data_IF_816769456214
#
_entry.id   IF_816769456214
#
_cell.length_a   1.000
_cell.length_b   1.000
_cell.length_c   1.000
_cell.angle_alpha   90.00
_cell.angle_beta   90.00
_cell.angle_gamma   90.00
#
_symmetry.space_group_name_H-M   'P 1'
#
loop_
_entity.id
_entity.type
_entity.pdbx_description
1 polymer ?
#
# COMPACT_ATOMS: atom_id res chain seq x y z
N UNK A 1 -9.30 -3.33 -27.77
CA UNK A 1 -8.77 -1.96 -28.51
C UNK A 1 -7.51 -1.86 -28.96
N UNK A 2 -6.42 -1.10 -27.94
CA UNK A 2 -5.40 -0.96 -28.11
C UNK A 2 -3.58 -1.43 -28.71
N UNK A 3 -3.87 -2.96 -28.28
CA UNK A 3 -3.27 -3.67 -28.74
C UNK A 3 -3.53 -4.74 -29.29
N UNK A 4 -4.63 -4.39 -30.39
CA UNK A 4 -5.22 -5.36 -31.23
C UNK A 4 -5.85 -6.61 -30.87
N UNK A 5 -5.98 -6.95 -29.80
CA UNK A 5 -6.74 -8.06 -29.85
C UNK A 5 -7.88 -8.63 -29.61
N UNK A 6 -8.41 -10.15 -30.42
CA UNK A 6 -9.89 -10.62 -30.50
C UNK A 6 -10.48 -9.69 -29.26
N UNK A 7 -11.46 -9.60 -29.64
CA UNK A 7 -12.73 -9.57 -28.11
C UNK A 7 -13.93 -9.09 -28.52
N UNK A 8 -14.47 -10.29 -27.90
CA UNK A 8 -16.47 -10.09 -28.15
C UNK A 8 -16.99 -10.04 -26.69
N UNK A 9 -17.94 -9.11 -26.96
CA UNK A 9 -18.74 -8.32 -25.89
C UNK A 9 -19.69 -9.46 -25.45
N UNK A 10 -19.93 -10.28 -25.73
CA UNK A 10 -21.27 -10.82 -25.56
C UNK A 10 -20.24 -12.29 -24.61
N UNK A 11 -18.93 -12.57 -25.08
CA UNK A 11 -18.31 -13.90 -24.57
C UNK A 11 -17.35 -13.22 -23.10
N UNK A 12 -17.38 -12.37 -22.69
CA UNK A 12 -16.86 -11.75 -21.49
C UNK A 12 -17.36 -12.14 -20.05
N UNK A 13 -17.00 -12.53 -18.76
CA UNK A 13 -17.14 -12.80 -17.77
C UNK A 13 -17.34 -14.82 -18.18
N UNK A 14 -16.78 -14.82 -19.35
CA UNK A 14 -16.48 -16.33 -18.95
C UNK A 14 -15.14 -16.75 -18.66
N UNK A 15 -15.07 -17.90 -17.70
CA UNK A 15 -12.79 -17.39 -17.32
C UNK A 15 -12.23 -18.63 -18.25
N UNK A 16 -12.32 -18.84 -19.20
CA UNK A 16 -11.33 -19.62 -20.43
C UNK A 16 -11.36 -18.30 -21.59
N UNK A 17 -12.51 -17.56 -21.96
CA UNK A 17 -12.48 -16.32 -22.74
C UNK A 17 -11.32 -15.67 -22.27
N UNK A 18 -12.01 -14.82 -21.06
CA UNK A 18 -11.17 -14.04 -20.39
C UNK A 18 -9.78 -14.35 -20.38
N UNK A 19 -9.33 -15.88 -19.97
CA UNK A 19 -8.27 -16.58 -20.05
C UNK A 19 -6.96 -15.98 -21.15
N UNK A 20 -8.07 -16.59 -22.19
CA UNK A 20 -7.34 -16.30 -23.45
C UNK A 20 -6.94 -14.93 -24.09
N UNK A 21 -7.85 -13.88 -24.03
CA UNK A 21 -7.76 -12.69 -24.03
C UNK A 21 -7.07 -11.60 -23.02
N UNK A 22 -5.97 -12.30 -21.76
CA UNK A 22 -5.33 -12.44 -21.36
C UNK A 22 -4.00 -12.70 -21.36
N UNK A 23 -3.82 -13.62 -22.00
CA UNK A 23 -2.93 -14.32 -22.69
C UNK A 23 -1.71 -14.05 -23.77
N UNK A 24 -3.51 -13.39 -24.82
CA UNK A 24 -2.88 -12.63 -25.65
C UNK A 24 -2.57 -11.26 -25.71
N UNK A 25 -3.02 -10.85 -24.99
CA UNK A 25 -2.47 -9.38 -24.42
C UNK A 25 -0.93 -9.28 -23.67
N UNK A 26 -0.46 -10.54 -22.97
CA UNK A 26 0.99 -10.73 -22.51
C UNK A 26 1.85 -11.06 -23.24
N UNK A 27 0.96 -12.36 -24.73
CA UNK A 27 2.00 -12.46 -25.97
C UNK A 27 2.31 -11.12 -26.41
N UNK A 28 1.46 -9.95 -26.32
CA UNK A 28 1.70 -8.75 -27.08
C UNK A 28 2.94 -7.61 -26.70
N UNK A 29 2.84 -8.21 -24.55
CA UNK A 29 3.75 -7.71 -24.06
C UNK A 29 5.19 -7.80 -24.57
N UNK A 30 5.47 -9.29 -24.62
CA UNK A 30 6.46 -10.37 -24.55
C UNK A 30 7.07 -9.41 -25.72
N UNK A 31 6.13 -9.94 -26.95
CA UNK A 31 6.78 -9.15 -28.34
C UNK A 31 7.59 -7.89 -28.22
N UNK A 32 6.76 -6.72 -27.27
CA UNK A 32 7.39 -5.19 -27.46
C UNK A 32 8.94 -5.18 -26.39
N UNK A 33 8.80 -6.57 -25.37
CA UNK A 33 10.21 -6.22 -24.67
C UNK A 33 11.31 -7.36 -25.65
N UNK A 34 10.68 -8.27 -25.94
CA UNK A 34 11.96 -8.98 -27.22
C UNK A 34 12.59 -7.51 -28.09
N UNK A 35 11.35 -6.84 -28.36
CA UNK A 35 12.14 -5.84 -29.73
C UNK A 35 12.84 -4.79 -29.37
N UNK A 36 13.11 -4.96 -27.48
CA UNK A 36 13.72 -3.75 -26.90
C UNK A 36 14.99 -4.38 -25.88
N UNK A 37 15.28 -5.96 -26.53
CA UNK A 37 16.08 -6.54 -25.72
C UNK A 37 15.95 -6.67 -24.45
N UNK A 38 14.83 -7.05 -23.84
CA UNK A 38 14.15 -7.45 -22.32
C UNK A 38 14.63 -9.47 -22.68
N UNK A 39 15.42 -9.89 -22.08
CA UNK A 39 15.21 -11.42 -22.07
C UNK A 39 14.69 -12.21 -20.44
N UNK A 40 15.13 -11.47 -19.77
CA UNK A 40 14.69 -12.23 -18.23
C UNK A 40 13.77 -10.77 -17.47
N UNK A 41 13.32 -11.34 -16.11
CA UNK A 41 12.02 -10.51 -15.46
C UNK A 41 13.23 -9.42 -15.21
N UNK A 42 14.39 -9.67 -14.33
CA UNK A 42 15.22 -8.35 -14.02
C UNK A 42 15.42 -7.01 -14.91
N UNK A 43 15.02 -7.54 -16.00
CA UNK A 43 15.33 -6.64 -17.11
C UNK A 43 14.38 -5.48 -17.17
N UNK A 44 13.07 -5.62 -16.82
CA UNK A 44 12.17 -4.60 -16.44
C UNK A 44 12.72 -3.79 -15.78
N UNK A 45 13.19 -3.89 -14.88
CA UNK A 45 13.57 -2.70 -13.88
C UNK A 45 14.20 -1.50 -14.87
N UNK A 46 14.61 -1.91 -15.79
CA UNK A 46 15.28 -0.99 -17.04
C UNK A 46 13.91 0.23 -17.39
N UNK A 47 12.80 -0.53 -17.41
CA UNK A 47 11.61 0.36 -17.95
C UNK A 47 11.42 1.56 -17.10
N UNK A 48 11.92 1.55 -15.55
CA UNK A 48 11.28 2.63 -14.93
C UNK A 48 12.69 3.04 -14.70
N UNK A 49 12.61 4.37 -15.52
CA UNK A 49 13.86 5.44 -15.37
C UNK A 49 14.91 5.39 -13.94
N UNK A 50 15.83 5.62 -13.65
CA UNK A 50 16.48 6.06 -12.62
C UNK A 50 16.13 7.10 -11.41
N UNK A 51 15.80 6.72 -10.33
CA UNK A 51 14.82 8.15 -9.92
C UNK A 51 13.16 8.63 -9.93
N UNK A 52 12.74 7.47 -10.48
CA UNK A 52 11.02 7.84 -11.00
C UNK A 52 10.46 6.82 -10.28
N UNK A 53 11.49 5.49 -9.52
CA UNK A 53 10.54 4.76 -9.31
C UNK A 53 9.12 4.81 -8.18
N UNK A 54 9.44 6.02 -7.05
CA UNK A 54 8.61 6.62 -6.61
C UNK A 54 7.27 7.08 -7.48
N UNK A 55 7.29 6.91 -8.55
CA UNK A 55 6.08 7.56 -9.38
C UNK A 55 5.57 6.02 -9.70
N UNK A 56 5.90 4.58 -9.56
CA UNK A 56 5.26 3.48 -10.40
C UNK A 56 5.07 2.76 -9.20
N UNK A 57 5.92 2.49 -8.48
CA UNK A 57 5.68 1.46 -6.72
C UNK A 57 4.68 2.30 -6.39
N UNK A 58 3.47 0.80 -5.20
CA UNK A 58 2.79 0.81 -4.52
C UNK A 58 2.83 2.06 -3.51
N UNK A 59 1.86 2.56 -2.86
CA UNK A 59 2.48 3.85 -1.89
C UNK A 59 1.31 3.10 -0.64
N UNK A 60 2.10 3.05 0.76
CA UNK A 60 1.64 2.58 2.09
C UNK A 60 1.80 3.43 2.74
N UNK A 61 0.85 3.65 3.85
CA UNK A 61 1.03 4.82 5.03
C UNK A 61 1.73 4.68 5.57
N UNK A 62 2.54 5.30 6.75
CA UNK A 62 3.79 4.72 7.98
C UNK A 62 3.96 5.96 8.66
N UNK A 63 3.63 5.32 10.09
CA UNK A 63 4.03 6.37 11.00
C UNK A 63 5.33 6.89 11.45
N UNK A 64 5.47 7.78 12.26
CA UNK A 64 7.20 8.31 12.24
C UNK A 64 6.93 8.97 13.58
N UNK A 65 7.68 8.41 14.62
CA UNK A 65 7.82 9.07 16.23
C UNK A 65 9.01 9.38 16.43
N UNK A 66 9.66 10.94 16.50
CA UNK A 66 10.65 11.31 16.68
C UNK A 66 11.07 10.86 18.64
N UNK A 67 12.08 10.31 19.00
CA UNK A 67 13.05 10.13 20.18
C UNK A 67 13.78 10.82 20.45
N UNK A 68 13.87 11.47 19.85
CA UNK A 68 15.15 12.96 19.88
C UNK A 68 15.23 14.07 19.23
N UNK A 69 16.09 14.49 19.60
CA UNK A 69 16.47 15.74 18.47
C UNK A 69 16.70 15.71 17.44
N UNK A 70 17.53 14.42 16.75
CA UNK A 70 18.42 14.07 15.83
C UNK A 70 17.24 13.64 15.00
N UNK A 71 15.84 12.45 15.54
CA UNK A 71 14.83 12.16 14.63
C UNK A 71 13.95 12.79 14.31
N UNK A 72 13.93 13.91 15.58
CA UNK A 72 12.87 14.94 15.13
C UNK A 72 13.27 15.58 13.58
N UNK A 73 15.01 16.11 13.71
CA UNK A 73 15.20 16.56 12.49
C UNK A 73 15.54 15.82 11.30
N UNK A 74 15.58 14.61 11.54
CA UNK A 74 15.41 13.33 10.75
C UNK A 74 14.11 13.20 9.96
N UNK A 75 12.89 13.54 10.25
CA UNK A 75 11.57 13.45 10.09
C UNK A 75 11.46 14.61 9.72
N UNK A 76 11.87 15.87 9.85
CA UNK A 76 11.47 16.97 9.06
C UNK A 76 12.03 17.08 7.49
N UNK A 77 13.58 16.28 7.00
CA UNK A 77 14.24 16.12 5.83
C UNK A 77 13.25 14.88 5.28
N UNK A 78 12.52 13.64 6.03
CA UNK A 78 12.29 12.94 5.18
C UNK A 78 10.43 13.34 4.73
N UNK A 79 9.46 14.51 5.44
CA UNK A 79 8.83 15.03 4.81
C UNK A 79 9.29 16.48 4.07
N UNK A 80 10.47 16.70 4.04
CA UNK A 80 11.14 18.05 3.10
C UNK A 80 10.95 17.06 1.63
N UNK A 81 12.06 15.79 1.80
CA UNK A 81 11.88 15.29 0.39
C UNK A 81 10.49 14.11 -0.23
N UNK A 82 9.45 14.12 0.82
CA UNK A 82 8.89 13.68 0.39
C UNK A 82 7.37 14.87 -0.41
N UNK A 83 7.72 15.77 -0.01
CA UNK A 83 6.91 17.12 -0.61
C UNK A 83 7.69 17.63 -2.21
N UNK A 84 8.75 17.48 -2.07
CA UNK A 84 10.33 17.69 -3.29
C UNK A 84 10.42 17.22 -4.03
N UNK A 85 11.42 16.09 -4.23
CA UNK A 85 12.17 15.06 -4.53
C UNK A 85 11.34 13.62 -4.92
N UNK A 86 10.12 13.33 -3.99
CA UNK A 86 9.42 12.51 -4.22
C UNK A 86 7.87 12.72 -4.75
N UNK A 87 8.00 14.01 -4.61
CA UNK A 87 6.40 14.49 -4.95
C UNK A 87 5.68 13.68 -6.21
N UNK A 88 4.68 13.11 -6.24
CA UNK A 88 4.18 12.14 -7.42
C UNK A 88 2.48 12.02 -7.21
N UNK A 89 1.50 13.23 -7.11
CA UNK A 89 0.06 13.12 -6.73
C UNK A 89 0.00 13.41 -5.01
N UNK A 90 0.64 12.51 -4.60
CA UNK A 90 0.60 12.69 -3.18
C UNK A 90 2.05 13.02 -2.43
N UNK A 91 2.22 13.36 -1.63
CA UNK A 91 3.75 12.88 -1.24
C UNK A 91 3.83 11.77 -0.35
N UNK A 92 5.38 11.08 -1.14
CA UNK A 92 5.79 10.32 -0.96
C UNK A 92 7.29 9.90 -1.12
N UNK A 93 7.95 8.50 -0.12
CA UNK A 93 9.41 8.79 0.69
C UNK A 93 9.94 7.33 -0.20
N UNK A 94 10.92 6.94 -0.60
CA UNK A 94 11.38 5.57 -0.69
C UNK A 94 11.89 4.86 0.31
N UNK A 95 11.33 3.70 1.03
CA UNK A 95 12.06 2.64 1.84
C UNK A 95 13.95 2.91 2.14
N UNK A 96 14.04 2.49 1.50
CA UNK A 96 15.77 3.57 1.56
C UNK A 96 15.91 4.63 2.06
N UNK A 97 15.22 5.52 1.87
CA UNK A 97 15.35 6.93 2.20
C UNK A 97 14.94 7.17 3.77
N UNK A 98 13.97 6.43 4.30
CA UNK A 98 12.68 6.00 5.65
C UNK A 98 14.60 5.81 6.40
N UNK A 99 15.07 4.34 5.69
CA UNK A 99 16.31 3.94 5.92
C UNK A 99 17.53 4.57 6.76
N UNK A 100 17.79 5.92 5.59
CA UNK A 100 18.82 6.19 5.83
C UNK A 100 18.74 7.42 6.53
N UNK A 101 17.32 7.51 7.20
CA UNK A 101 17.34 8.59 8.14
C UNK A 101 16.50 8.13 9.37
N UNK A 102 16.89 7.30 9.79
CA UNK A 102 15.90 6.32 10.52
C UNK A 102 16.46 6.95 12.14
N UNK A 103 17.85 6.84 12.14
CA UNK A 103 18.18 7.72 13.55
C UNK A 103 17.49 8.07 14.49
N UNK A 104 17.12 7.49 15.46
CA UNK A 104 16.36 8.53 16.72
C UNK A 104 14.93 8.12 15.98
N UNK A 105 14.01 7.83 15.13
CA UNK A 105 12.94 7.82 14.56
C UNK A 105 12.21 6.28 14.98
N UNK A 106 11.29 5.70 16.13
CA UNK A 106 10.26 4.85 15.55
C UNK A 106 9.34 4.88 14.27
N UNK A 107 9.73 4.11 13.38
CA UNK A 107 8.80 3.29 12.54
C UNK A 107 7.42 2.54 12.66
N UNK A 108 6.23 3.13 12.60
CA UNK A 108 5.08 2.62 13.02
C UNK A 108 4.57 2.22 11.63
N UNK A 109 3.52 0.82 11.40
CA UNK A 109 3.10 0.43 10.46
C UNK A 109 2.13 1.72 10.03
N UNK A 110 1.37 1.95 10.92
CA UNK A 110 0.28 2.78 10.68
C UNK A 110 -0.90 2.21 10.70
N UNK A 111 -2.29 2.80 9.50
CA UNK A 111 -3.71 2.68 9.73
C UNK A 111 -3.52 1.30 8.28
N UNK A 112 -5.09 1.00 8.28
CA UNK A 112 -5.47 -0.24 7.16
C UNK A 112 -4.64 0.29 5.88
N UNK A 113 -4.17 1.74 5.51
CA UNK A 113 -3.52 1.44 4.38
C UNK A 113 -2.17 1.19 4.49
N UNK A 114 -1.32 0.69 5.54
CA UNK A 114 -0.40 0.15 5.78
C UNK A 114 0.41 -0.94 4.87
N UNK A 115 1.93 -0.88 5.02
CA UNK A 115 1.56 -2.26 4.06
C UNK A 115 2.19 -3.50 4.30
N UNK A 116 1.77 -3.84 5.92
CA UNK A 116 1.99 -4.97 6.71
C UNK A 116 0.20 -5.43 6.86
N UNK A 117 -0.77 -4.73 6.42
CA UNK A 117 -2.16 -4.90 6.75
C UNK A 117 -2.68 -5.19 5.34
N UNK A 118 -1.97 -4.02 4.42
CA UNK A 118 -2.65 -4.79 2.78
C UNK A 118 -1.51 -5.89 2.29
N UNK A 119 -0.43 -6.25 2.17
CA UNK A 119 0.29 -7.39 1.90
C UNK A 119 -0.14 -8.73 3.23
N UNK A 120 -0.38 -8.44 4.26
CA UNK A 120 -1.11 -9.68 4.69
C UNK A 120 -2.56 -10.50 4.03
N UNK A 121 -2.91 -9.42 3.05
CA UNK A 121 -4.01 -10.42 2.39
C UNK A 121 -3.26 -11.65 1.55
N UNK A 122 -2.76 -11.54 0.94
CA UNK A 122 -1.83 -12.16 0.13
C UNK A 122 -0.60 -13.06 0.21
N UNK A 123 0.24 -12.08 1.00
CA UNK A 123 1.53 -13.16 1.68
C UNK A 123 1.23 -13.53 3.39
N UNK A 124 2.63 -14.50 3.11
CA UNK A 124 2.62 -15.12 5.10
C UNK A 124 3.94 -15.62 5.12
N UNK A 125 3.96 -16.42 5.79
CA UNK A 125 5.53 -16.82 6.40
C UNK A 125 6.41 -15.52 6.41
N UNK A 126 7.90 -16.02 6.05
CA UNK A 126 9.20 -15.40 5.57
C UNK A 126 8.69 -14.09 4.26
N UNK A 127 7.94 -14.19 3.81
CA UNK A 127 7.28 -12.90 2.97
C UNK A 127 6.57 -11.56 3.89
N UNK A 128 5.88 -12.08 4.76
CA UNK A 128 5.33 -11.50 5.41
C UNK A 128 6.52 -10.81 6.81
N UNK A 129 6.95 -11.56 7.09
CA UNK A 129 7.62 -11.21 8.04
C UNK A 129 8.91 -10.01 7.71
N UNK A 130 9.45 -10.30 6.30
CA UNK A 130 10.40 -9.56 5.91
C UNK A 130 9.75 -8.16 5.71
N UNK A 131 8.74 -8.28 5.80
CA UNK A 131 8.13 -6.84 5.35
C UNK A 131 7.66 -6.32 6.97
N UNK A 132 7.38 -6.87 7.71
CA UNK A 132 7.24 -6.59 9.61
C UNK A 132 8.75 -6.10 9.93
N UNK A 133 9.49 -6.67 9.79
CA UNK A 133 10.42 -6.56 10.03
C UNK A 133 11.36 -5.39 9.59
N UNK A 134 10.84 -4.41 8.58
CA UNK A 134 10.91 -2.96 8.59
C UNK A 134 10.74 -1.83 9.44
N UNK A 135 9.38 -2.70 10.15
CA UNK A 135 8.83 -1.59 11.68
C UNK A 135 9.06 -1.49 13.02
N UNK A 136 9.40 -0.66 13.75
CA UNK A 136 10.06 -1.13 15.02
C UNK A 136 8.38 -1.62 15.58
N UNK A 137 7.33 -0.97 15.48
CA UNK A 137 6.04 -1.55 15.99
C UNK A 137 4.91 -1.66 14.88
N UNK A 138 3.85 -2.21 14.95
CA UNK A 138 2.98 -2.45 13.78
C UNK A 138 1.55 -2.17 14.94
N UNK A 139 1.16 -1.61 14.17
CA UNK A 139 -0.70 -0.95 14.67
C UNK A 139 -1.53 -1.71 13.92
N UNK A 140 -2.54 -2.02 15.09
CA UNK A 140 -3.48 -2.15 15.06
C UNK A 140 -4.81 -1.30 15.20
N UNK A 141 -6.08 -1.56 14.35
CA UNK A 141 -6.93 -0.44 14.72
C UNK A 141 -8.47 -1.91 15.69
N UNK A 142 -9.52 -1.44 16.39
CA UNK A 142 -10.52 -2.20 16.51
C UNK A 142 -11.37 -2.54 15.37
N UNK A 143 -11.88 -3.23 15.19
CA UNK A 143 -12.57 -3.88 13.65
C UNK A 143 -13.64 -2.85 13.06
N UNK A 144 -14.14 -2.07 14.27
CA UNK A 144 -15.09 -0.80 13.61
C UNK A 144 -14.74 -0.13 12.59
N UNK A 145 -13.11 0.14 13.00
CA UNK A 145 -12.62 0.96 12.07
C UNK A 145 -12.43 0.90 10.83
N UNK A 146 -12.27 -0.62 10.09
CA UNK A 146 -12.61 -0.94 9.10
C UNK A 146 -13.67 -1.48 8.35
N UNK A 147 -14.55 -1.43 9.50
CA UNK A 147 -16.34 -1.46 8.97
C UNK A 147 -16.22 -1.14 7.16
N UNK A 148 -15.83 0.01 6.54
CA UNK A 148 -15.96 0.78 5.24
C UNK A 148 -14.80 -0.32 4.33
N UNK A 149 -13.87 -1.40 4.69
CA UNK A 149 -13.43 -1.88 4.10
C UNK A 149 -14.38 -2.81 2.92
N UNK A 150 -15.74 -3.25 3.94
CA UNK A 150 -16.77 -4.49 4.12
C UNK A 150 -17.51 -3.70 2.97
N UNK A 151 -17.61 -2.69 2.93
CA UNK A 151 -18.60 -1.78 2.26
C UNK A 151 -18.03 -1.98 1.09
N UNK A 152 -16.97 -1.43 0.86
CA UNK A 152 -15.79 -1.54 -0.52
C UNK A 152 -15.69 -2.95 -1.04
N UNK A 153 -16.22 -4.04 -0.02
CA UNK A 153 -15.75 -5.30 -0.98
C UNK A 153 -14.59 -6.12 -0.97
N UNK A 154 -13.80 -5.30 -0.35
CA UNK A 154 -12.44 -5.53 0.37
C UNK A 154 -12.34 -6.75 1.23
N UNK A 155 -13.41 -7.08 1.89
CA UNK A 155 -13.62 -8.28 2.75
C UNK A 155 -15.27 -8.66 2.79
N UNK A 156 -15.81 -9.69 2.40
CA UNK A 156 -16.87 -10.14 2.30
C UNK A 156 -17.86 -9.82 3.88
N UNK A 157 -17.15 -9.95 4.98
CA UNK A 157 -18.11 -10.04 5.82
C UNK A 157 -17.12 -9.88 7.23
N UNK A 158 -17.72 -8.86 8.06
CA UNK A 158 -16.58 -9.07 9.74
C UNK A 158 -16.00 -10.11 10.23
N UNK A 159 -16.57 -11.38 9.86
CA UNK A 159 -15.29 -12.58 10.22
C UNK A 159 -14.15 -12.38 9.54
N UNK A 160 -14.25 -12.29 8.23
CA UNK A 160 -13.30 -12.60 7.09
C UNK A 160 -12.29 -10.89 7.67
N UNK A 161 -13.14 -9.85 7.84
CA UNK A 161 -12.32 -9.04 8.27
C UNK A 161 -11.49 -9.73 10.20
N UNK A 162 -11.83 -9.79 10.74
CA UNK A 162 -11.88 -10.20 12.06
C UNK A 162 -10.28 -11.29 11.88
N UNK A 163 -11.00 -12.45 10.64
CA UNK A 163 -9.54 -13.48 10.72
C UNK A 163 -8.41 -12.42 10.03
N UNK A 164 -8.18 -11.79 9.05
CA UNK A 164 -7.43 -11.03 8.35
C UNK A 164 -6.29 -10.26 9.86
N UNK A 165 -7.29 -9.42 10.63
CA UNK A 165 -6.79 -8.38 11.88
C UNK A 165 -5.85 -9.80 12.73
N UNK A 166 -6.39 -10.77 13.19
CA UNK A 166 -5.99 -11.99 13.99
C UNK A 166 -4.62 -12.57 13.27
N UNK A 167 -4.63 -12.73 11.76
CA UNK A 167 -3.39 -13.22 10.99
C UNK A 167 -3.11 -12.05 11.24
N UNK A 168 -2.42 -10.84 10.99
CA UNK A 168 -1.78 -9.85 11.13
C UNK A 168 -1.30 -9.93 12.87
N UNK A 169 -2.12 -9.73 13.93
CA UNK A 169 -1.37 -9.74 14.99
C UNK A 169 -0.43 -10.79 15.23
N UNK A 170 -0.76 -12.36 14.98
CA UNK A 170 -0.10 -13.65 14.49
C UNK A 170 1.64 -13.44 13.93
N UNK A 171 1.01 -12.81 13.04
CA UNK A 171 2.53 -12.71 11.87
C UNK A 171 3.40 -11.74 13.01
N UNK A 172 2.66 -10.48 13.47
CA UNK A 172 3.81 -9.91 14.16
C UNK A 172 3.98 -10.60 15.63
N UNK A 173 3.59 -11.13 16.24
CA UNK A 173 4.15 -11.95 17.17
C UNK A 173 5.37 -12.93 17.15
N UNK A 174 5.20 -13.41 16.02
CA UNK A 174 5.87 -14.69 15.54
C UNK A 174 6.98 -13.85 14.83
N UNK A 175 7.21 -12.85 14.59
CA UNK A 175 8.38 -11.68 14.23
C UNK A 175 9.03 -11.00 15.57
N UNK A 176 8.60 -11.56 16.48
CA UNK A 176 8.67 -10.54 17.78
C UNK A 176 8.86 -8.78 17.94
N UNK A 177 7.49 -8.49 17.30
CA UNK A 177 7.71 -6.96 17.11
C UNK A 177 6.83 -6.70 18.22
N UNK A 178 6.30 -5.38 18.24
CA UNK A 178 5.57 -4.52 19.08
C UNK A 178 4.00 -4.30 18.78
N UNK A 179 3.19 -4.88 19.03
CA UNK A 179 1.76 -4.62 18.47
C UNK A 179 0.91 -3.40 19.64
N UNK A 180 0.91 -2.42 18.84
CA UNK A 180 0.03 -1.06 19.49
C UNK A 180 -1.74 -1.17 18.82
N UNK A 181 -2.25 -1.26 20.02
CA UNK A 181 -3.57 -0.68 19.29
C UNK A 181 -3.67 1.13 19.38
N UNK A 182 -4.31 0.99 18.15
CA UNK A 182 -4.23 2.67 17.89
C UNK A 182 -5.97 2.56 17.34
N UNK A 183 -6.40 4.22 17.39
CA UNK A 183 -8.13 4.75 17.28
C UNK A 183 -7.95 5.17 15.69
N UNK A 184 -6.86 5.08 15.17
CA UNK A 184 -6.83 5.87 13.57
C UNK A 184 -7.94 6.82 13.71
N UNK A 185 -7.53 7.89 14.69
CA UNK A 185 -8.99 9.07 15.66
C UNK A 185 -8.43 10.15 14.28
N UNK A 186 -9.63 10.70 13.45
CA UNK A 186 -10.04 11.87 12.67
C UNK A 186 -10.71 12.87 13.16
N UNK A 187 -11.05 12.62 14.28
CA UNK A 187 -11.84 13.94 14.67
C UNK A 187 -11.59 14.24 16.44
N UNK A 188 -11.53 15.26 16.93
CA UNK A 188 -11.15 15.71 18.40
C UNK A 188 -12.19 15.32 18.98
N UNK A 189 -13.59 15.79 19.05
CA UNK A 189 -14.52 14.97 19.71
C UNK A 189 -15.57 14.23 18.87
N UNK A 190 -15.97 13.73 20.31
CA UNK A 190 -17.00 12.22 19.43
C UNK A 190 -17.88 13.67 18.52
N UNK A 191 -18.59 14.65 19.11
CA UNK A 191 -19.59 15.06 17.85
C UNK A 191 -18.99 15.78 16.77
N UNK A 192 -17.48 15.85 16.33
CA UNK A 192 -17.41 16.76 15.15
C UNK A 192 -17.23 15.18 14.29
N UNK A 193 -17.64 13.82 14.76
CA UNK A 193 -17.79 13.06 13.65
C UNK A 193 -18.84 13.40 12.45
N UNK A 194 -19.84 14.23 12.70
CA UNK A 194 -20.60 14.42 11.76
C UNK A 194 -20.03 15.68 10.75
N UNK A 195 -19.24 16.55 10.85
CA UNK A 195 -18.10 17.46 10.63
C UNK A 195 -17.13 16.23 9.24
N UNK A 196 -16.32 15.22 10.19
CA UNK A 196 -15.71 14.50 9.35
C UNK A 196 -16.42 13.96 8.39
N UNK A 197 -18.08 12.97 8.62
CA UNK A 197 -18.97 12.35 7.52
C UNK A 197 -19.08 12.89 6.06
N UNK A 198 -19.79 14.69 6.67
CA UNK A 198 -19.86 15.32 5.22
C UNK A 198 -18.35 15.93 4.57
N UNK A 199 -17.40 15.93 5.19
CA UNK A 199 -15.96 16.11 4.39
C UNK A 199 -15.71 14.59 3.11
N UNK A 200 -15.46 13.75 4.22
CA UNK A 200 -15.23 12.59 3.44
C UNK A 200 -15.89 12.17 2.04
N UNK A 201 -17.55 12.53 2.28
CA UNK A 201 -18.59 12.00 1.23
C UNK A 201 -18.69 13.86 0.53
N UNK A 202 -17.92 14.52 0.45
CA UNK A 202 -17.98 15.73 -0.78
C UNK A 202 -17.20 15.09 -1.74
N UNK A 203 -17.94 15.18 -3.07
CA UNK A 203 -17.63 15.15 -4.21
C UNK A 203 -16.65 15.94 -4.41
N UNK A 204 -15.47 15.73 -4.76
CA UNK A 204 -14.59 17.03 -5.47
C UNK A 204 -14.65 16.93 -6.92
N UNK A 205 -15.28 18.27 -7.36
CA UNK A 205 -14.50 18.07 -8.99
C UNK A 205 -13.71 17.65 -9.58
N UNK A 206 -14.17 16.39 -10.74
CA UNK A 206 -12.36 15.83 -11.01
C UNK A 206 -11.81 14.66 -10.15
N UNK A 207 -11.85 14.46 -9.26
CA UNK A 207 -11.85 13.17 -8.36
C UNK A 207 -12.78 11.78 -8.64
N UNK A 208 -12.33 10.99 -8.97
CA UNK A 208 -12.89 9.72 -9.68
C UNK A 208 -12.64 8.94 -8.23
#
# INVERSE_FOLDING_TARGET
KRYNVPWEEDAHHRADYDAEGTAHVFHKFLQKLDAQNYEKISDLDRLVPKGEIHKFGRTYHFNAIAVNKKGLKNIFKMISLANTVYLYKTPRILRSEVERLREGVLIGSGCYESEVFKEARSKEGEELTNIINFYDYVEVQPPEVYNHLIQMGDFKDEKELETHIKKVVSAVKEAGKIIVATGDVHHFRREDKIYRQIIVNQKVPGGG
#
